data_IF_016232816115
#
_entry.id   IF_016232816115
#
_cell.length_a   1.000
_cell.length_b   1.000
_cell.length_c   1.000
_cell.angle_alpha   90.00
_cell.angle_beta   90.00
_cell.angle_gamma   90.00
#
_symmetry.space_group_name_H-M   'P 1'
#
loop_
_entity.id
_entity.type
_entity.pdbx_description
1 polymer ?
#
# COMPACT_ATOMS: atom_id res chain seq x y z
N UNK A 1 8.06 6.63 -5.16
CA UNK A 1 8.29 8.08 -6.35
C UNK A 1 10.03 7.55 -6.41
N UNK A 2 10.92 8.46 -5.30
CA UNK A 2 11.96 9.10 -5.69
C UNK A 2 13.08 8.23 -6.27
N UNK A 3 12.84 7.00 -5.51
CA UNK A 3 14.02 6.20 -6.20
C UNK A 3 13.68 5.55 -7.84
N UNK A 4 12.33 5.37 -8.05
CA UNK A 4 12.26 5.44 -9.30
C UNK A 4 12.71 6.00 -10.83
N UNK A 5 12.01 7.51 -9.84
CA UNK A 5 12.66 8.70 -10.91
C UNK A 5 14.36 9.17 -10.80
N UNK A 6 15.41 8.54 -9.88
CA UNK A 6 16.26 8.46 -9.92
C UNK A 6 17.01 7.46 -10.83
N UNK A 7 16.54 6.21 -10.65
CA UNK A 7 16.76 4.98 -11.96
C UNK A 7 16.88 5.49 -13.03
N UNK A 8 15.75 6.03 -13.69
CA UNK A 8 15.14 6.63 -14.92
C UNK A 8 16.34 7.51 -15.47
N UNK A 9 16.11 8.57 -14.42
CA UNK A 9 16.97 9.75 -14.91
C UNK A 9 18.62 8.93 -15.26
N UNK A 10 19.37 8.40 -14.40
CA UNK A 10 20.18 7.62 -14.70
C UNK A 10 20.82 6.69 -15.73
N UNK A 11 19.85 6.41 -16.55
CA UNK A 11 19.93 6.32 -18.23
C UNK A 11 20.41 4.84 -18.48
N UNK A 12 21.39 4.11 -17.71
CA UNK A 12 21.66 2.44 -17.23
C UNK A 12 21.48 2.07 -15.91
N UNK A 13 20.54 1.12 -16.19
CA UNK A 13 19.88 0.38 -14.77
C UNK A 13 21.47 -0.20 -14.31
N UNK A 14 22.40 -0.94 -14.78
CA UNK A 14 23.52 -1.69 -13.84
C UNK A 14 24.03 -0.41 -13.32
N UNK A 15 24.06 0.89 -13.78
CA UNK A 15 25.24 1.72 -12.70
C UNK A 15 24.19 2.57 -12.00
N UNK A 16 22.80 2.44 -12.14
CA UNK A 16 21.80 3.18 -10.82
C UNK A 16 21.70 1.78 -9.86
N UNK A 17 21.21 0.58 -9.60
CA UNK A 17 20.98 -0.80 -9.27
C UNK A 17 21.54 -0.23 -7.55
N UNK A 18 23.20 0.11 -7.28
CA UNK A 18 23.55 0.09 -6.36
C UNK A 18 23.34 1.41 -5.72
N UNK A 19 23.08 2.78 -6.30
CA UNK A 19 22.60 3.98 -5.87
C UNK A 19 21.22 4.03 -5.70
N UNK A 20 20.30 3.60 -6.05
CA UNK A 20 19.02 2.97 -5.60
C UNK A 20 18.73 2.06 -4.54
N UNK A 21 19.46 0.84 -4.32
CA UNK A 21 19.46 0.59 -2.99
C UNK A 21 19.70 1.20 -2.02
N UNK A 22 20.85 2.31 -2.09
CA UNK A 22 21.35 3.41 -1.00
C UNK A 22 20.69 4.02 -0.40
N UNK A 23 19.44 4.72 -1.62
CA UNK A 23 18.91 6.09 -1.69
C UNK A 23 17.48 5.51 -0.60
N UNK A 24 16.90 4.11 -1.26
CA UNK A 24 15.88 3.22 -0.63
C UNK A 24 16.45 3.39 0.87
N UNK A 25 17.49 2.91 1.26
CA UNK A 25 17.75 2.42 2.67
C UNK A 25 17.57 3.87 3.61
N UNK A 26 18.56 5.10 2.63
CA UNK A 26 18.13 6.26 3.23
C UNK A 26 16.69 6.71 3.58
N UNK A 27 16.18 6.46 2.31
CA UNK A 27 14.15 6.97 2.64
C UNK A 27 13.60 6.01 3.44
N UNK A 28 13.75 4.95 3.90
CA UNK A 28 13.36 3.92 4.58
C UNK A 28 13.63 4.54 5.99
N UNK A 29 15.08 4.83 6.72
CA UNK A 29 14.95 5.82 7.58
C UNK A 29 14.57 6.64 8.12
N UNK A 30 14.43 7.97 7.08
CA UNK A 30 14.09 8.93 7.36
C UNK A 30 12.35 8.31 7.25
N UNK A 31 11.26 8.06 6.60
CA UNK A 31 10.31 7.90 6.87
C UNK A 31 10.06 6.93 8.31
N UNK A 32 11.01 6.10 8.67
CA UNK A 32 10.62 5.87 10.26
C UNK A 32 10.71 6.72 11.12
N UNK A 33 11.78 7.77 10.74
CA UNK A 33 12.09 8.78 11.96
C UNK A 33 10.74 10.14 11.54
N UNK A 34 10.45 10.19 10.59
CA UNK A 34 9.03 11.13 10.42
C UNK A 34 7.63 9.82 11.02
N UNK A 35 7.98 8.75 11.00
CA UNK A 35 6.70 8.03 11.64
C UNK A 35 6.70 7.89 13.19
N UNK A 36 8.24 7.87 13.60
CA UNK A 36 8.21 8.33 15.18
C UNK A 36 7.97 9.51 15.56
N UNK A 37 8.22 10.60 15.08
CA UNK A 37 7.83 11.87 15.21
C UNK A 37 6.38 12.22 15.14
N UNK A 38 5.74 11.41 13.97
CA UNK A 38 4.29 11.09 14.13
C UNK A 38 3.42 10.59 15.19
N UNK A 39 4.12 9.45 15.59
CA UNK A 39 3.59 8.56 17.31
C UNK A 39 3.91 9.40 18.87
N UNK A 40 5.08 10.46 18.83
CA UNK A 40 5.47 11.30 19.80
C UNK A 40 4.05 12.32 19.59
N UNK A 41 3.78 13.04 18.27
CA UNK A 41 2.51 13.87 18.17
C UNK A 41 1.36 13.52 18.95
N UNK A 42 0.85 12.08 18.46
CA UNK A 42 -0.55 11.31 18.47
C UNK A 42 -0.48 10.88 19.84
N UNK A 43 0.35 10.32 20.22
CA UNK A 43 0.29 9.91 21.69
C UNK A 43 0.51 10.88 23.15
N UNK A 44 1.15 11.83 22.47
CA UNK A 44 2.15 13.20 23.55
C UNK A 44 1.18 14.02 23.55
N UNK A 45 1.48 14.91 21.94
CA UNK A 45 1.63 16.40 22.15
C UNK A 45 0.30 16.80 21.87
N UNK A 46 -0.40 15.86 20.77
CA UNK A 46 -1.67 16.02 20.18
C UNK A 46 -3.02 15.05 20.78
N UNK A 47 -2.53 14.25 21.83
CA UNK A 47 -3.11 13.04 22.12
C UNK A 47 -4.98 13.77 22.53
N UNK A 48 -5.52 14.83 22.73
CA UNK A 48 -6.55 15.39 22.69
C UNK A 48 -7.40 15.55 21.64
N UNK A 49 -6.96 15.33 20.79
CA UNK A 49 -7.13 15.43 19.44
C UNK A 49 -7.45 14.35 18.65
N UNK A 50 -6.92 13.55 19.09
CA UNK A 50 -7.28 12.05 18.67
C UNK A 50 -8.16 11.12 20.18
N UNK A 51 -8.19 11.91 20.91
CA UNK A 51 -9.23 10.99 21.90
C UNK A 51 -10.80 11.47 21.30
N UNK A 52 -10.73 13.02 21.23
CA UNK A 52 -12.09 13.62 20.78
C UNK A 52 -12.51 12.77 20.03
N UNK A 53 -12.14 12.25 18.96
CA UNK A 53 -12.70 11.51 17.93
C UNK A 53 -13.45 10.23 18.00
N UNK A 54 -13.02 9.87 19.36
CA UNK A 54 -13.62 7.87 20.10
C UNK A 54 -14.40 9.06 20.96
N UNK A 55 -14.61 9.52 21.52
CA UNK A 55 -15.60 10.06 22.41
C UNK A 55 -16.87 10.36 21.71
N UNK A 56 -16.86 11.76 21.08
CA UNK A 56 -17.95 12.16 20.23
C UNK A 56 -19.39 11.10 19.70
N UNK A 57 -18.60 10.05 19.33
CA UNK A 57 -18.69 8.63 18.34
C UNK A 57 -18.90 7.53 19.38
N UNK A 58 -19.46 7.43 20.47
CA UNK A 58 -19.90 6.45 21.51
C UNK A 58 -21.35 6.57 22.11
N UNK A 59 -22.19 7.72 21.28
CA UNK A 59 -22.80 8.51 22.04
C UNK A 59 -24.43 7.83 21.29
N UNK A 60 -23.96 6.78 21.20
CA UNK A 60 -24.96 6.39 20.12
C UNK A 60 -25.47 4.83 20.43
N UNK A 61 -26.73 4.42 20.93
CA UNK A 61 -27.22 3.11 21.71
C UNK A 61 -27.18 2.42 20.72
N UNK A 62 -25.63 1.88 19.69
CA UNK A 62 -26.46 0.20 18.82
C UNK A 62 -24.60 -0.12 18.71
N UNK A 63 -23.29 0.97 19.77
CA UNK A 63 -22.01 0.10 19.47
C UNK A 63 -22.01 -1.00 20.97
N UNK A 64 -22.04 -1.75 21.29
CA UNK A 64 -22.20 -2.65 21.69
C UNK A 64 -21.05 -2.43 22.78
N UNK A 65 -21.76 -1.90 24.06
CA UNK A 65 -20.52 -1.63 25.70
C UNK A 65 -19.43 -2.09 25.52
N UNK A 66 -18.43 -1.38 24.90
CA UNK A 66 -16.82 -2.07 25.20
C UNK A 66 -16.74 -2.12 26.53
N UNK A 67 -17.45 -2.84 27.59
CA UNK A 67 -16.68 -3.80 28.64
C UNK A 67 -15.75 -4.71 28.35
N UNK A 68 -14.66 -4.46 28.36
CA UNK A 68 -14.03 -5.44 28.23
C UNK A 68 -14.08 -6.81 28.39
N UNK A 69 -14.33 -7.65 27.56
CA UNK A 69 -14.80 -8.87 27.86
C UNK A 69 -13.82 -10.05 27.82
N UNK A 70 -12.72 -9.72 27.80
CA UNK A 70 -11.47 -10.52 28.42
C UNK A 70 -10.65 -9.53 29.20
N UNK A 71 -10.05 -10.43 30.09
CA UNK A 71 -8.65 -10.01 30.98
C UNK A 71 -7.39 -10.05 30.09
N UNK A 72 -7.11 -9.16 30.94
CA UNK A 72 -5.42 -8.64 30.28
C UNK A 72 -4.75 -9.99 30.10
N UNK A 73 -4.81 -10.85 30.93
CA UNK A 73 -3.98 -12.46 30.54
C UNK A 73 -4.94 -12.89 29.22
N UNK A 74 -5.78 -13.07 29.76
CA UNK A 74 -6.80 -13.64 28.10
C UNK A 74 -6.66 -12.83 26.67
N UNK A 75 -6.23 -11.66 27.04
CA UNK A 75 -6.41 -10.92 25.75
C UNK A 75 -4.52 -10.80 25.14
N UNK A 76 -3.27 -11.19 26.16
CA UNK A 76 -2.26 -11.30 25.64
C UNK A 76 -2.08 -12.63 24.74
N UNK A 77 -2.74 -13.85 25.75
CA UNK A 77 -2.84 -14.66 25.00
C UNK A 77 -3.17 -15.32 24.10
N UNK A 78 -4.40 -14.64 23.85
CA UNK A 78 -4.91 -14.11 22.43
C UNK A 78 -4.33 -13.64 21.01
N UNK A 79 -3.79 -12.29 21.15
CA UNK A 79 -2.71 -12.19 21.10
C UNK A 79 -1.92 -12.91 20.35
N UNK A 80 -0.49 -13.55 21.07
CA UNK A 80 0.32 -14.23 20.93
C UNK A 80 -0.40 -15.80 20.06
N UNK A 81 -1.47 -16.31 20.39
CA UNK A 81 -2.37 -17.17 19.52
C UNK A 81 -2.29 -17.14 18.10
N UNK A 82 -3.26 -15.58 17.80
CA UNK A 82 -3.27 -15.67 16.97
C UNK A 82 -2.19 -15.39 15.82
N UNK A 83 -1.31 -14.28 16.44
CA UNK A 83 -0.03 -13.72 15.44
C UNK A 83 0.73 -15.28 15.23
N UNK A 84 0.53 -16.38 16.14
CA UNK A 84 1.29 -17.88 15.51
C UNK A 84 0.23 -18.34 14.08
N UNK A 85 -0.80 -18.18 14.07
CA UNK A 85 -1.66 -18.97 13.70
C UNK A 85 -1.81 -18.03 11.83
N UNK A 86 -1.77 -16.49 12.42
CA UNK A 86 -1.44 -15.87 10.85
C UNK A 86 0.07 -16.35 10.49
N UNK A 87 0.89 -16.19 11.47
CA UNK A 87 2.55 -16.34 10.48
C UNK A 87 2.63 -17.92 9.55
N UNK A 88 1.82 -18.95 10.60
CA UNK A 88 1.89 -19.87 9.22
C UNK A 88 0.71 -19.98 8.35
N UNK A 89 -0.16 -19.34 8.29
CA UNK A 89 -0.91 -19.43 7.43
C UNK A 89 -0.17 -18.39 6.25
N UNK A 90 0.23 -17.56 6.55
CA UNK A 90 1.06 -16.31 5.97
C UNK A 90 2.02 -17.32 4.88
N UNK A 91 3.00 -17.98 5.80
CA UNK A 91 3.75 -19.14 4.87
C UNK A 91 2.81 -19.57 4.02
N UNK A 92 2.19 -20.46 4.28
CA UNK A 92 1.14 -21.23 3.18
C UNK A 92 0.39 -20.16 2.09
N UNK A 93 0.17 -19.06 1.99
CA UNK A 93 -0.58 -18.13 1.32
C UNK A 93 0.85 -17.92 0.10
N UNK A 94 1.92 -17.16 0.93
CA UNK A 94 3.29 -17.11 0.06
C UNK A 94 3.92 -18.48 -0.72
N UNK A 95 3.93 -19.39 -0.46
CA UNK A 95 4.45 -20.77 -0.83
C UNK A 95 3.02 -20.43 -2.00
N UNK A 96 1.70 -20.59 -2.24
CA UNK A 96 1.36 -20.87 -3.22
C UNK A 96 0.90 -19.74 -4.02
N UNK A 97 1.31 -18.43 -3.94
CA UNK A 97 1.31 -17.35 -5.05
C UNK A 97 1.15 -18.08 -6.43
N UNK A 98 2.82 -18.05 -6.43
CA UNK A 98 3.53 -18.57 -7.36
C UNK A 98 2.67 -20.08 -8.07
N UNK A 99 1.84 -21.25 -7.48
CA UNK A 99 1.52 -22.00 -8.31
C UNK A 99 -0.11 -21.17 -8.75
N UNK A 100 -0.50 -20.60 -7.94
CA UNK A 100 -1.82 -19.46 -8.36
C UNK A 100 -1.71 -19.05 -9.26
N UNK A 101 -0.55 -17.98 -9.41
CA UNK A 101 -0.22 -17.06 -10.82
C UNK A 101 -0.21 -17.90 -11.80
N UNK A 102 0.32 -19.55 -12.09
CA UNK A 102 0.28 -20.25 -12.98
C UNK A 102 -0.61 -20.90 -13.31
N UNK A 103 -1.10 -21.31 -12.32
CA UNK A 103 -2.71 -22.40 -12.27
C UNK A 103 -3.81 -21.29 -13.40
N UNK A 104 -3.91 -19.91 -12.87
CA UNK A 104 -5.07 -19.09 -12.56
C UNK A 104 -4.90 -17.99 -13.70
N UNK A 105 -3.56 -18.38 -14.30
CA UNK A 105 -3.39 -17.41 -15.61
C UNK A 105 -3.07 -15.89 -15.14
N UNK A 106 -2.98 -15.62 -14.01
CA UNK A 106 -2.82 -14.01 -13.03
C UNK A 106 -1.22 -13.92 -13.12
N UNK A 107 -1.11 -12.81 -13.43
CA UNK A 107 0.61 -12.04 -12.86
C UNK A 107 0.72 -12.29 -11.36
N UNK A 108 1.81 -12.28 -10.78
CA UNK A 108 2.32 -12.57 -9.38
C UNK A 108 1.81 -11.24 -8.78
N UNK A 109 1.99 -9.86 -9.27
CA UNK A 109 2.25 -8.62 -9.13
C UNK A 109 0.52 -8.19 -9.35
N UNK A 110 -0.30 -8.83 -10.15
CA UNK A 110 -1.75 -8.82 -9.53
C UNK A 110 -2.34 -9.58 -8.44
N UNK A 111 -1.48 -10.61 -8.34
CA UNK A 111 -2.33 -11.34 -6.87
C UNK A 111 -2.10 -10.57 -5.65
N UNK A 112 -0.52 -10.28 -5.85
CA UNK A 112 0.14 -9.14 -4.69
C UNK A 112 -0.35 -7.81 -4.38
N UNK A 113 -0.77 -7.36 -5.25
CA UNK A 113 -1.07 -5.80 -5.25
C UNK A 113 -2.83 -5.93 -4.94
N UNK A 114 -3.43 -6.21 -5.72
CA UNK A 114 -5.00 -5.87 -5.69
C UNK A 114 -5.47 -7.03 -5.03
N UNK A 115 -4.96 -8.69 -5.19
CA UNK A 115 -5.83 -9.72 -4.31
C UNK A 115 -5.80 -9.60 -2.92
N UNK A 116 -4.68 -9.97 -2.35
CA UNK A 116 -4.07 -9.61 -1.40
C UNK A 116 -4.42 -8.66 -0.44
N UNK A 117 -4.24 -7.50 -0.90
CA UNK A 117 -4.43 -6.71 0.18
C UNK A 117 -5.85 -6.47 0.71
N UNK A 118 -6.67 -6.97 -0.40
CA UNK A 118 -8.46 -6.70 -0.76
C UNK A 118 -8.65 -7.63 0.59
N UNK A 119 -8.19 -9.25 0.86
CA UNK A 119 -8.41 -9.89 1.74
C UNK A 119 -7.89 -9.77 3.00
N UNK A 120 -6.67 -9.50 3.21
CA UNK A 120 -6.24 -8.68 4.43
C UNK A 120 -6.55 -7.78 4.95
N UNK A 121 -6.88 -6.62 4.26
CA UNK A 121 -7.57 -5.61 5.24
C UNK A 121 -9.31 -5.58 4.94
N UNK A 122 -9.77 -6.70 4.51
CA UNK A 122 -11.03 -6.70 4.36
C UNK A 122 -11.97 -6.46 5.82
N UNK A 123 -11.50 -6.76 7.06
CA UNK A 123 -11.99 -6.78 8.55
C UNK A 123 -11.69 -5.16 8.59
N UNK A 124 -11.24 -4.59 8.56
CA UNK A 124 -11.11 -2.83 8.70
C UNK A 124 -11.78 -2.20 7.35
N UNK A 125 -11.53 -2.75 5.97
CA UNK A 125 -12.49 -2.28 5.34
C UNK A 125 -14.16 -2.31 6.22
N UNK A 126 -14.19 -3.31 6.23
CA UNK A 126 -16.08 -3.81 6.42
C UNK A 126 -15.97 -2.51 7.74
N UNK A 127 -15.46 -2.53 9.03
CA UNK A 127 -15.21 -1.59 9.89
C UNK A 127 -15.98 -0.15 9.06
N UNK A 128 -15.22 0.08 8.59
CA UNK A 128 -14.99 1.64 8.06
C UNK A 128 -15.90 1.73 7.21
N UNK A 129 -16.67 0.93 6.77
CA UNK A 129 -18.48 0.69 5.74
C UNK A 129 -19.11 0.73 7.06
N UNK A 130 -19.20 0.18 7.63
CA UNK A 130 -20.27 0.20 9.03
C UNK A 130 -19.95 1.60 9.69
N UNK A 131 -19.01 2.05 9.59
CA UNK A 131 -19.01 3.77 10.41
C UNK A 131 -19.49 4.75 9.41
N UNK A 132 -19.39 4.51 8.15
CA UNK A 132 -19.33 5.07 6.45
C UNK A 132 -21.66 5.33 7.11
N UNK A 133 -21.95 4.15 7.03
CA UNK A 133 -23.14 3.75 7.04
C UNK A 133 -24.15 4.06 8.24
N UNK A 134 -23.48 4.52 9.94
CA UNK A 134 -23.51 5.37 10.67
C UNK A 134 -23.26 7.00 10.45
N UNK A 135 -23.11 7.10 9.40
CA UNK A 135 -23.14 8.77 9.32
C UNK A 135 -21.49 9.27 9.93
N UNK A 136 -20.77 8.72 10.37
CA UNK A 136 -19.20 8.69 11.19
C UNK A 136 -18.24 9.08 10.01
N UNK A 137 -18.51 9.66 8.91
CA UNK A 137 -17.14 9.73 8.10
C UNK A 137 -15.64 10.34 8.20
N UNK A 138 -16.20 10.64 9.53
CA UNK A 138 -14.37 11.52 10.15
C UNK A 138 -13.83 9.84 10.40
N UNK A 139 -14.31 8.72 11.23
CA UNK A 139 -14.03 7.54 12.08
C UNK A 139 -13.71 6.79 10.54
N UNK A 140 -14.28 6.63 9.62
CA UNK A 140 -14.43 5.82 8.23
C UNK A 140 -12.87 5.86 7.27
N UNK A 141 -13.05 7.52 7.98
CA UNK A 141 -11.72 8.13 6.79
C UNK A 141 -10.39 8.24 8.13
N UNK A 142 -10.66 8.16 9.19
CA UNK A 142 -9.29 7.81 9.65
C UNK A 142 -8.79 6.49 10.15
N UNK A 143 -10.05 5.52 9.70
CA UNK A 143 -9.54 4.36 9.73
C UNK A 143 -8.62 4.10 8.61
N UNK A 144 -9.20 4.39 7.29
CA UNK A 144 -8.41 4.24 6.07
C UNK A 144 -7.05 4.76 5.86
N UNK A 145 -7.31 6.04 6.43
CA UNK A 145 -6.07 7.11 6.30
C UNK A 145 -4.94 6.77 7.11
N UNK A 146 -5.27 6.55 7.77
CA UNK A 146 -4.12 5.45 9.39
C UNK A 146 -3.77 4.50 9.07
N UNK A 147 -4.26 3.69 8.18
CA UNK A 147 -3.93 1.76 7.79
C UNK A 147 -3.24 2.55 6.85
N UNK A 148 -3.34 3.51 6.08
CA UNK A 148 -2.58 3.86 4.90
C UNK A 148 -0.81 4.42 5.08
N UNK A 149 -1.20 5.04 6.68
CA UNK A 149 -0.19 5.84 6.55
C UNK A 149 0.65 5.13 7.73
N UNK A 150 0.41 3.74 8.15
CA UNK A 150 1.15 2.99 8.85
C UNK A 150 1.73 2.00 7.85
N UNK A 151 1.15 1.95 7.11
CA UNK A 151 1.75 0.61 5.91
C UNK A 151 2.95 1.83 5.14
N UNK A 152 2.64 3.51 4.47
CA UNK A 152 3.53 3.77 4.15
C UNK A 152 4.98 4.10 4.87
N UNK A 153 4.79 4.29 5.80
CA UNK A 153 5.68 4.96 7.21
C UNK A 153 6.32 4.11 7.69
N UNK A 154 5.69 2.94 8.17
CA UNK A 154 6.02 2.12 8.76
C UNK A 154 6.39 0.28 8.61
N UNK A 155 5.77 0.11 7.85
CA UNK A 155 5.69 -1.39 7.46
C UNK A 155 6.58 -1.54 6.65
N UNK A 156 6.01 -0.84 4.93
CA UNK A 156 7.21 -0.76 4.08
C UNK A 156 8.71 -0.42 4.20
N UNK A 157 9.24 0.60 5.07
CA UNK A 157 10.34 0.40 5.76
C UNK A 157 10.89 -0.11 5.97
N UNK A 158 10.41 -0.80 7.34
CA UNK A 158 10.64 -2.03 8.32
C UNK A 158 10.89 -3.23 7.48
N UNK A 159 9.97 -3.14 6.32
CA UNK A 159 10.90 -4.61 5.93
C UNK A 159 12.24 -4.18 4.61
N UNK A 160 12.29 -3.17 4.55
CA UNK A 160 14.24 -3.00 3.72
C UNK A 160 14.63 -2.86 4.93
N UNK A 161 14.57 -2.55 5.93
CA UNK A 161 15.47 -2.28 6.55
C UNK A 161 15.93 -4.22 7.37
N UNK A 162 14.62 -4.25 7.62
CA UNK A 162 14.96 -6.40 7.51
C UNK A 162 15.71 -6.85 6.78
N UNK A 163 15.28 -6.52 5.54
CA UNK A 163 16.24 -7.37 4.31
C UNK A 163 17.35 -7.05 4.70
N UNK A 164 17.62 -5.83 4.63
CA UNK A 164 19.14 -4.91 4.82
C UNK A 164 19.90 -5.79 5.81
N UNK A 165 19.26 -6.37 6.90
CA UNK A 165 19.77 -6.82 8.10
C UNK A 165 20.03 -8.10 7.55
N UNK A 166 19.13 -8.83 7.19
CA UNK A 166 19.36 -10.67 6.25
C UNK A 166 20.42 -10.53 5.46
N UNK A 167 20.99 -9.54 4.74
CA UNK A 167 22.03 -9.20 3.63
C UNK A 167 20.86 -9.62 2.30
N UNK A 168 19.36 -9.28 2.11
CA UNK A 168 19.08 -9.45 1.02
C UNK A 168 18.51 -7.79 0.78
N UNK A 169 18.38 -7.73 -0.91
CA UNK A 169 18.13 -6.71 -1.67
C UNK A 169 16.92 -6.60 -1.92
N UNK A 170 16.07 -5.73 -1.04
CA UNK A 170 14.96 -5.31 -1.00
C UNK A 170 15.29 -3.70 -1.04
N UNK A 171 14.57 -2.90 -2.52
CA UNK A 171 14.53 -1.36 -2.64
C UNK A 171 12.79 -0.97 -2.46
N UNK A 172 12.81 0.43 -2.65
CA UNK A 172 11.71 0.97 -3.01
C UNK A 172 11.33 1.27 -4.47
N UNK A 173 11.74 0.32 -5.33
CA UNK A 173 12.17 0.79 -6.78
C UNK A 173 10.97 -0.08 -7.56
N UNK A 174 9.61 0.36 -7.33
CA UNK A 174 8.67 -0.43 -7.88
C UNK A 174 8.30 0.17 -9.25
N UNK A 175 7.92 -0.80 -10.30
CA UNK A 175 7.61 -1.15 -11.38
C UNK A 175 7.26 0.83 -11.91
N UNK A 176 7.22 1.18 -13.36
CA UNK A 176 6.56 2.76 -13.57
C UNK A 176 5.02 2.59 -13.27
N UNK A 177 4.39 1.20 -13.38
CA UNK A 177 3.00 1.20 -13.35
C UNK A 177 2.48 1.29 -12.12
N UNK A 178 3.38 0.71 -11.32
CA UNK A 178 2.93 0.30 -9.99
C UNK A 178 3.08 1.62 -9.14
N UNK A 179 4.56 2.57 -9.45
CA UNK A 179 4.53 4.20 -8.66
C UNK A 179 3.85 4.98 -9.61
N UNK A 180 3.22 4.91 -10.84
CA UNK A 180 2.06 5.33 -11.50
C UNK A 180 0.87 5.37 -11.15
N UNK A 181 0.32 4.31 -10.79
CA UNK A 181 -0.97 3.77 -10.25
C UNK A 181 -1.03 4.72 -8.55
N UNK A 182 -0.19 4.51 -8.22
CA UNK A 182 0.39 4.45 -6.81
C UNK A 182 0.09 6.12 -6.60
N UNK A 183 0.72 6.88 -7.45
CA UNK A 183 0.82 8.55 -7.53
C UNK A 183 -0.47 8.62 -7.65
N UNK A 184 -1.58 8.40 -8.97
CA UNK A 184 -2.62 8.55 -9.36
C UNK A 184 -3.52 8.45 -8.11
N UNK A 185 -4.10 6.98 -7.24
CA UNK A 185 -4.57 6.97 -6.09
C UNK A 185 -3.91 8.57 -5.26
N UNK A 186 -3.09 8.64 -5.16
CA UNK A 186 -2.89 9.39 -3.42
C UNK A 186 -3.17 11.32 -5.02
N UNK A 187 -3.74 11.33 -5.59
CA UNK A 187 -3.68 12.76 -6.47
C UNK A 187 -5.29 12.44 -6.06
N UNK A 188 -5.79 11.48 -6.59
CA UNK A 188 -7.34 11.14 -7.36
C UNK A 188 -7.76 11.45 -5.19
N UNK A 189 -7.69 10.54 -4.81
CA UNK A 189 -8.02 10.73 -3.15
C UNK A 189 -7.62 12.07 -2.81
N UNK A 190 -6.72 12.76 -2.62
CA UNK A 190 -6.31 14.04 -2.29
C UNK A 190 -7.51 15.16 -2.71
N UNK A 191 -7.52 15.16 -4.03
CA UNK A 191 -8.86 16.11 -4.68
C UNK A 191 -9.90 15.76 -4.04
N UNK A 192 -10.20 14.29 -3.97
CA UNK A 192 -12.05 14.13 -3.49
C UNK A 192 -12.02 14.53 -2.24
N UNK A 193 -11.42 14.54 -1.50
CA UNK A 193 -11.01 14.76 0.60
C UNK A 193 -11.08 16.24 0.74
N UNK A 194 -9.99 16.99 -0.37
CA UNK A 194 -10.34 18.68 -0.09
C UNK A 194 -10.49 19.18 -0.12
N UNK A 195 -12.13 18.99 -0.22
CA UNK A 195 -13.56 19.81 0.00
C UNK A 195 -14.01 19.62 1.30
N UNK A 196 -13.44 18.66 1.97
CA UNK A 196 -14.73 17.72 2.91
C UNK A 196 -16.16 17.69 3.36
N UNK A 197 -16.41 17.39 2.02
CA UNK A 197 -18.04 16.94 1.51
C UNK A 197 -17.87 16.01 0.98
N UNK A 198 -18.33 14.95 1.09
CA UNK A 198 -18.80 13.57 1.04
C UNK A 198 -20.03 13.20 0.10
N UNK A 199 -20.10 12.76 -0.61
CA UNK A 199 -21.30 12.21 -1.70
C UNK A 199 -21.02 11.14 -2.39
N UNK A 200 -22.09 10.45 -2.68
CA UNK A 200 -22.13 9.28 -3.63
C UNK A 200 -21.09 8.94 -4.78
N UNK A 201 -21.02 10.32 -5.20
CA UNK A 201 -20.69 10.65 -6.61
C UNK A 201 -19.10 10.67 -6.59
N UNK A 202 -18.61 11.15 -5.71
CA UNK A 202 -17.21 11.16 -5.04
C UNK A 202 -16.91 9.90 -4.62
N UNK A 203 -17.67 9.43 -4.09
CA UNK A 203 -17.10 7.21 -3.63
C UNK A 203 -17.04 6.73 -4.88
N UNK A 204 -18.11 6.97 -5.84
CA UNK A 204 -18.16 5.94 -7.29
C UNK A 204 -16.92 6.45 -7.86
N UNK A 205 -16.47 7.53 -8.11
CA UNK A 205 -15.52 7.87 -8.58
C UNK A 205 -13.62 7.39 -7.84
N UNK A 206 -14.35 7.31 -6.90
CA UNK A 206 -13.31 6.21 -6.31
C UNK A 206 -12.68 5.13 -6.58
N UNK A 207 -14.34 4.43 -6.06
CA UNK A 207 -14.38 2.82 -6.96
C UNK A 207 -13.95 2.60 -8.16
N UNK A 208 -14.42 3.66 -9.19
CA UNK A 208 -14.07 3.30 -10.37
C UNK A 208 -13.07 3.50 -10.82
N UNK A 209 -12.06 4.30 -10.33
CA UNK A 209 -10.56 4.41 -10.33
C UNK A 209 -10.10 3.41 -10.17
N UNK A 210 -10.29 2.73 -8.69
CA UNK A 210 -9.66 1.39 -8.42
C UNK A 210 -9.66 0.54 -9.25
N UNK A 211 -10.94 -0.13 -9.75
CA UNK A 211 -11.26 -1.12 -10.58
C UNK A 211 -11.18 -1.09 -11.97
N UNK A 212 -10.20 0.61 -12.42
CA UNK A 212 -10.26 0.68 -13.67
C UNK A 212 -8.17 0.13 -13.27
N UNK A 213 -7.26 0.86 -12.39
CA UNK A 213 -6.24 0.44 -11.99
C UNK A 213 -6.00 -1.25 -11.72
N UNK A 214 -7.08 -1.75 -10.76
CA UNK A 214 -6.70 -3.20 -11.15
C UNK A 214 -7.17 -3.77 -12.39
N UNK A 215 -8.22 -3.73 -13.35
CA UNK A 215 -8.10 -4.07 -14.56
C UNK A 215 -6.65 -4.03 -15.29
N UNK A 216 -6.05 -2.25 -15.30
CA UNK A 216 -4.58 -2.31 -15.90
C UNK A 216 -3.91 -3.36 -15.56
N UNK A 217 -4.03 -3.77 -14.34
CA UNK A 217 -2.84 -4.71 -13.49
C UNK A 217 -3.27 -6.22 -14.37
N UNK A 218 -4.25 -6.38 -14.23
CA UNK A 218 -5.06 -7.79 -14.45
C UNK A 218 -4.68 -7.84 -16.30
N UNK A 219 -4.76 -6.68 -17.23
CA UNK A 219 -3.93 -7.05 -18.46
C UNK A 219 -2.59 -6.80 -18.60
N UNK A 220 -1.75 -6.26 -17.56
CA UNK A 220 -0.49 -6.06 -16.87
C UNK A 220 -0.09 -7.92 -17.09
N UNK A 221 -0.01 -8.36 -17.81
CA UNK A 221 0.53 -9.71 -17.54
C UNK A 221 2.50 -9.18 -17.84
N UNK A 222 2.97 -9.43 -16.83
CA UNK A 222 4.91 -9.14 -16.88
C UNK A 222 4.73 -10.59 -16.39
N UNK A 223 5.57 -11.18 -17.37
CA UNK A 223 6.11 -12.86 -16.83
C UNK A 223 7.59 -12.36 -15.98
N UNK A 224 7.49 -12.73 -14.92
CA UNK A 224 8.65 -13.13 -13.72
C UNK A 224 10.12 -13.10 -14.75
N UNK A 225 10.13 -12.92 -16.06
CA UNK A 225 10.85 -13.35 -16.37
C UNK A 225 11.20 -12.64 -18.21
N UNK A 226 11.91 -11.65 -18.03
CA UNK A 226 12.38 -10.76 -18.70
C UNK A 226 13.26 -9.87 -18.84
N UNK A 227 14.54 -10.06 -17.96
CA UNK A 227 15.69 -9.62 -18.13
C UNK A 227 15.93 -9.20 -20.08
N UNK A 228 16.46 -8.02 -20.55
CA UNK A 228 16.20 -7.96 -22.18
C UNK A 228 15.12 -7.65 -22.82
N UNK A 229 14.19 -6.58 -22.64
CA UNK A 229 13.27 -6.23 -23.50
C UNK A 229 13.61 -4.84 -23.62
N UNK A 230 14.55 -4.39 -23.39
CA UNK A 230 14.72 -3.14 -23.86
C UNK A 230 15.15 -3.42 -25.50
N UNK A 231 14.65 -3.05 -26.51
CA UNK A 231 14.56 -3.33 -27.64
C UNK A 231 13.79 -3.26 -29.05
N UNK A 232 12.52 -2.98 -28.54
CA UNK A 232 11.07 -2.73 -29.29
C UNK A 232 11.16 -1.37 -29.68
N UNK A 233 11.90 -0.57 -30.60
CA UNK A 233 11.14 0.24 -31.58
C UNK A 233 11.16 1.63 -31.77
N UNK A 234 12.23 1.79 -31.40
CA UNK A 234 13.10 3.31 -31.94
C UNK A 234 13.39 3.21 -33.66
N UNK A 235 12.57 2.18 -34.29
CA UNK A 235 12.75 2.48 -35.95
C UNK A 235 12.42 3.92 -36.14
N UNK A 236 13.60 5.05 -36.38
CA UNK A 236 13.45 5.81 -37.05
C UNK A 236 13.74 5.61 -38.50
N UNK A 237 12.98 5.45 -39.20
CA UNK A 237 12.62 5.65 -40.90
C UNK A 237 13.06 6.81 -41.65
N UNK A 238 14.05 7.20 -41.19
CA UNK A 238 14.74 8.42 -42.45
C UNK A 238 15.31 7.51 -43.21
N UNK A 239 14.78 7.25 -44.65
CA UNK A 239 14.70 7.11 -45.78
C UNK A 239 14.13 7.53 -46.76
N UNK A 240 13.68 9.21 -46.85
CA UNK A 240 13.00 9.94 -47.68
C UNK A 240 14.27 9.82 -48.92
N UNK A 241 13.98 8.81 -49.93
CA UNK A 241 14.07 8.99 -51.60
C UNK A 241 14.68 10.19 -51.60
N UNK A 242 16.10 10.14 -52.24
CA UNK A 242 16.26 11.17 -53.53
C UNK A 242 17.38 9.83 -54.19
N UNK A 243 16.48 10.44 -55.59
CA UNK A 243 17.55 9.45 -56.64
C UNK A 243 18.51 10.41 -57.68
N UNK A 244 19.53 10.01 -58.37
CA UNK A 244 19.88 10.40 -59.32
C UNK A 244 21.47 10.04 -59.51
#
# INVERSE_FOLDING_TARGET
>A
MLPLMFRYAGGSEALTAKPTLELSRVSSIVMLGVYFAYLVFQLWTHRKLFEAHEEEDDDDDLVVEEAPVIGFWSGFAWLVGMTLVIALLSEYVVGTIEDASSSWGLSVSFISIIVLPIVGNAAEHAGAIIFAFKNKLDISLGVALGSATQISLFAVPSCVITSWIIGEKMDLDFNLLETGSFALSIIVTAFTLQDGTSHYMKGLVLLLCYIVIGACFFVYQTPLNQGNAINLGVKASTEGSFRA
#
